data_IF_126967217053
#
_entry.id   IF_126967217053
#
_cell.length_a   1.000
_cell.length_b   1.000
_cell.length_c   1.000
_cell.angle_alpha   90.00
_cell.angle_beta   90.00
_cell.angle_gamma   90.00
#
_symmetry.space_group_name_H-M   'P 1'
#
loop_
_entity.id
_entity.type
_entity.pdbx_description
1 polymer ?
#
# COMPACT_ATOMS: atom_id res chain seq x y z
N UNK A 1 1.80 -23.87 -18.48
CA UNK A 1 2.69 -23.25 -18.84
C UNK A 1 2.11 -22.16 -19.23
N UNK A 2 0.81 -22.29 -20.10
CA UNK A 2 0.07 -20.96 -21.06
C UNK A 2 -0.64 -19.88 -19.51
N UNK A 3 -1.27 -21.03 -18.18
CA UNK A 3 -1.55 -20.03 -17.20
C UNK A 3 -0.74 -19.34 -16.83
N UNK A 4 0.55 -19.88 -16.48
CA UNK A 4 1.88 -19.62 -15.95
C UNK A 4 2.48 -18.02 -16.05
N UNK A 5 2.39 -18.35 -18.11
CA UNK A 5 3.01 -17.40 -18.88
C UNK A 5 2.31 -16.25 -18.76
N UNK A 6 0.98 -16.31 -18.45
CA UNK A 6 -0.34 -15.48 -18.65
C UNK A 6 -0.03 -14.59 -17.32
N UNK A 7 0.31 -15.00 -16.12
CA UNK A 7 -0.11 -14.43 -15.13
C UNK A 7 1.94 -13.56 -15.00
N UNK A 8 2.62 -13.74 -15.76
CA UNK A 8 3.78 -13.24 -15.66
C UNK A 8 3.63 -12.01 -16.81
N UNK A 9 2.91 -12.07 -17.90
CA UNK A 9 2.99 -11.10 -18.61
C UNK A 9 1.93 -10.47 -17.65
N UNK A 10 1.09 -10.01 -17.08
CA UNK A 10 0.39 -9.34 -16.08
C UNK A 10 0.94 -8.58 -15.15
N UNK A 11 2.20 -9.41 -15.01
CA UNK A 11 2.97 -8.89 -13.62
C UNK A 11 4.14 -7.60 -13.95
N UNK A 12 4.16 -8.32 -15.67
CA UNK A 12 5.39 -7.22 -16.39
C UNK A 12 4.27 -5.61 -17.03
N UNK A 13 3.33 -6.01 -17.50
CA UNK A 13 2.43 -5.00 -17.46
C UNK A 13 1.97 -4.02 -15.98
N UNK A 14 2.53 -3.84 -15.25
CA UNK A 14 1.96 -3.34 -14.24
C UNK A 14 2.94 -2.42 -13.31
N UNK A 15 4.52 -2.65 -13.92
CA UNK A 15 5.71 -1.99 -13.95
C UNK A 15 5.73 -0.72 -14.96
N UNK A 16 4.34 -0.58 -16.02
CA UNK A 16 4.64 0.64 -16.46
C UNK A 16 3.46 1.86 -16.53
N UNK A 17 2.88 1.31 -15.09
CA UNK A 17 2.13 2.79 -14.89
C UNK A 17 2.54 2.76 -13.56
N UNK A 18 3.15 4.44 -14.20
CA UNK A 18 3.26 5.52 -13.05
C UNK A 18 1.70 6.57 -12.69
N UNK A 19 1.43 6.50 -12.02
CA UNK A 19 0.13 6.69 -11.25
C UNK A 19 0.56 8.14 -10.30
N UNK A 20 1.42 7.56 -9.87
CA UNK A 20 1.92 8.47 -8.01
C UNK A 20 3.31 10.01 -8.65
N UNK A 21 2.04 10.84 -9.61
CA UNK A 21 2.83 12.07 -9.61
C UNK A 21 2.71 13.25 -8.60
N UNK A 22 3.54 13.87 -8.32
CA UNK A 22 3.56 15.08 -7.38
C UNK A 22 3.52 14.85 -6.11
N UNK A 23 4.19 14.13 -5.38
CA UNK A 23 4.13 13.37 -3.96
C UNK A 23 5.01 14.19 -3.58
N UNK A 24 6.23 14.00 -4.03
CA UNK A 24 7.10 14.69 -3.42
C UNK A 24 7.24 16.58 -3.54
N UNK A 25 6.35 16.76 -4.30
CA UNK A 25 6.02 18.33 -4.02
C UNK A 25 4.96 18.69 -3.00
N UNK A 26 4.15 17.73 -2.64
CA UNK A 26 3.27 17.76 -1.95
C UNK A 26 3.93 17.78 -0.96
N UNK A 27 4.70 16.67 -0.39
CA UNK A 27 5.69 16.75 1.01
C UNK A 27 6.49 17.79 0.75
N UNK A 28 7.14 18.05 0.07
CA UNK A 28 8.04 19.44 0.17
C UNK A 28 7.29 21.04 0.34
N UNK A 29 6.15 20.89 0.03
CA UNK A 29 5.41 22.39 0.22
C UNK A 29 5.28 23.05 1.65
N UNK A 30 5.66 21.76 2.64
CA UNK A 30 5.49 23.12 3.87
C UNK A 30 5.62 21.93 4.98
N UNK A 31 6.18 22.04 6.07
CA UNK A 31 5.95 21.04 7.19
C UNK A 31 4.77 20.65 7.65
N UNK A 32 3.92 22.04 7.64
CA UNK A 32 2.73 21.92 8.18
C UNK A 32 1.26 21.09 7.37
N UNK A 33 1.53 21.23 6.13
CA UNK A 33 0.79 20.34 4.54
C UNK A 33 1.65 18.92 4.47
N UNK A 34 2.91 18.97 4.67
CA UNK A 34 2.96 17.78 4.60
C UNK A 34 2.93 16.48 6.08
N UNK A 35 2.89 17.65 7.35
CA UNK A 35 1.97 16.25 8.68
C UNK A 35 0.98 16.30 7.99
N UNK A 36 0.09 17.21 7.82
CA UNK A 36 -1.36 17.20 7.75
C UNK A 36 -1.74 15.74 6.71
N UNK A 37 -1.30 16.11 5.45
CA UNK A 37 -1.59 14.91 4.17
C UNK A 37 -0.64 13.78 4.98
N UNK A 38 0.03 13.16 5.68
CA UNK A 38 0.58 12.28 6.14
C UNK A 38 -0.17 11.62 7.15
N UNK A 39 -0.71 12.39 8.08
CA UNK A 39 -1.62 11.70 8.75
C UNK A 39 -2.92 11.21 8.18
N UNK A 40 -3.31 12.29 7.23
CA UNK A 40 -4.78 12.18 7.06
C UNK A 40 -5.07 10.88 5.97
N UNK A 41 -4.00 10.87 5.10
CA UNK A 41 -3.67 9.82 3.95
C UNK A 41 -2.56 8.95 3.98
N UNK A 42 -1.40 8.90 4.17
CA UNK A 42 -0.37 8.04 4.65
C UNK A 42 -0.42 7.33 5.60
N UNK A 43 -0.62 7.76 7.01
CA UNK A 43 -1.22 6.99 8.36
C UNK A 43 -2.04 5.91 8.27
N UNK A 44 -3.52 5.85 7.92
CA UNK A 44 -4.09 5.07 8.01
C UNK A 44 -3.66 3.75 6.89
N UNK A 45 -3.05 4.15 5.73
CA UNK A 45 -2.62 3.32 4.66
C UNK A 45 -1.50 2.63 4.59
N UNK A 46 -0.73 3.19 5.65
CA UNK A 46 0.29 2.86 6.66
C UNK A 46 0.33 1.84 7.80
N UNK A 47 -0.46 1.96 8.25
CA UNK A 47 -1.88 0.93 9.51
C UNK A 47 -1.89 0.07 9.16
N UNK A 48 -2.91 -0.05 7.76
CA UNK A 48 -3.51 -1.02 7.60
C UNK A 48 -2.65 -2.02 6.68
N UNK A 49 -1.26 -1.60 6.55
CA UNK A 49 -0.44 -2.39 6.24
C UNK A 49 0.92 -3.03 7.18
N UNK A 50 0.88 -2.27 8.36
CA UNK A 50 1.38 -3.06 9.56
C UNK A 50 0.72 -3.96 10.05
N UNK A 51 -0.55 -3.90 10.73
CA UNK A 51 -1.36 -4.32 10.95
C UNK A 51 -1.84 -5.92 9.82
N UNK A 52 -2.00 -5.59 8.54
CA UNK A 52 -1.60 -7.28 7.91
C UNK A 52 -0.65 -7.66 7.63
N UNK A 53 0.56 -7.04 7.64
CA UNK A 53 2.13 -8.19 7.63
C UNK A 53 1.93 -8.52 9.18
N UNK A 54 1.69 -8.04 10.09
CA UNK A 54 1.94 -8.85 11.74
C UNK A 54 0.79 -9.66 11.30
N UNK A 55 -0.32 -9.85 11.16
CA UNK A 55 -1.16 -10.96 10.68
C UNK A 55 0.05 -11.93 10.28
N UNK A 56 0.28 -11.84 9.05
CA UNK A 56 0.96 -12.79 8.36
C UNK A 56 2.39 -13.35 8.56
N UNK A 57 2.61 -13.25 9.64
CA UNK A 57 4.51 -13.69 10.50
C UNK A 57 3.79 -15.21 11.24
N UNK A 58 3.35 -16.44 9.88
CA UNK A 58 2.90 -17.72 10.15
C UNK A 58 4.83 -18.14 10.40
N UNK A 59 5.03 -18.76 11.32
CA UNK A 59 6.13 -19.89 11.36
C UNK A 59 5.63 -21.34 11.54
N UNK A 60 6.15 -21.99 10.37
CA UNK A 60 6.44 -23.35 10.21
C UNK A 60 7.42 -24.03 10.76
N UNK A 61 7.55 -24.61 11.67
CA UNK A 61 8.93 -24.98 12.29
C UNK A 61 9.39 -26.17 11.84
N UNK A 62 8.55 -26.93 10.69
CA UNK A 62 9.00 -28.22 10.40
C UNK A 62 9.84 -28.02 9.23
N UNK A 63 11.10 -28.83 9.34
CA UNK A 63 11.88 -29.20 8.09
C UNK A 63 11.35 -29.31 6.93
N UNK A 64 11.11 -28.97 5.69
CA UNK A 64 11.09 -29.78 4.76
C UNK A 64 11.83 -30.97 4.53
N UNK A 65 11.46 -32.24 4.09
CA UNK A 65 11.87 -33.22 3.12
C UNK A 65 12.60 -32.68 2.16
N UNK A 66 13.51 -33.76 1.49
CA UNK A 66 13.94 -33.55 0.54
C UNK A 66 12.69 -33.78 -0.78
N UNK A 67 12.79 -33.23 -1.30
CA UNK A 67 12.32 -32.51 -2.08
C UNK A 67 10.16 -32.11 -2.21
N UNK A 68 10.45 -31.89 -0.94
CA UNK A 68 8.87 -31.57 -0.38
C UNK A 68 8.52 -30.11 -0.36
N UNK A 69 7.17 -29.96 -1.23
CA UNK A 69 6.96 -28.88 -1.50
C UNK A 69 5.53 -28.43 -0.45
N UNK A 70 5.05 -27.52 0.17
CA UNK A 70 4.49 -26.89 1.33
C UNK A 70 3.36 -26.02 0.51
N UNK A 71 1.92 -26.14 0.38
CA UNK A 71 1.24 -24.98 0.17
C UNK A 71 0.45 -24.53 1.35
N UNK A 72 0.30 -23.61 1.59
CA UNK A 72 -0.41 -22.94 2.90
C UNK A 72 -1.27 -22.05 2.40
N UNK A 73 -2.51 -21.81 2.48
CA UNK A 73 -3.63 -20.91 2.35
C UNK A 73 -4.00 -19.90 3.84
N UNK A 74 -3.39 -19.20 3.83
CA UNK A 74 -3.36 -17.83 4.82
C UNK A 74 -4.64 -16.70 4.62
N UNK A 75 -5.84 -16.80 5.92
CA UNK A 75 -6.57 -15.56 5.83
C UNK A 75 -5.61 -14.76 6.66
N UNK A 76 -5.75 -13.24 6.63
CA UNK A 76 -5.17 -12.36 7.16
C UNK A 76 -6.44 -11.45 7.11
N UNK A 77 -6.93 -10.64 8.16
CA UNK A 77 -8.13 -9.78 8.12
C UNK A 77 -8.02 -8.46 8.45
N UNK A 78 -7.98 -7.56 8.14
CA UNK A 78 -7.24 -6.13 9.19
C UNK A 78 -8.77 -5.03 9.22
N UNK A 79 -9.01 -4.58 10.12
CA UNK A 79 -10.08 -3.78 10.33
C UNK A 79 -9.59 -2.41 10.21
N UNK A 80 -10.10 -1.43 9.84
CA UNK A 80 -9.60 -0.14 9.58
C UNK A 80 -11.30 0.61 9.52
N UNK A 81 -11.13 1.74 9.90
CA UNK A 81 -12.20 2.83 10.42
C UNK A 81 -13.04 3.38 9.04
N UNK A 82 -14.31 3.20 8.56
CA UNK A 82 -14.93 4.07 7.66
C UNK A 82 -14.30 4.96 7.06
N UNK A 83 -14.36 5.83 8.24
CA UNK A 83 -13.64 7.31 7.65
C UNK A 83 -11.95 7.71 7.24
N UNK A 84 -11.09 6.35 7.76
CA UNK A 84 -9.87 5.99 7.26
C UNK A 84 -9.76 5.78 6.18
N UNK A 85 -10.63 4.80 5.42
CA UNK A 85 -11.15 4.14 4.09
C UNK A 85 -10.90 5.36 2.69
N UNK A 86 -11.00 6.13 3.33
CA UNK A 86 -11.04 7.63 2.02
C UNK A 86 -10.67 8.66 2.34
N UNK A 87 -9.99 9.64 1.21
CA UNK A 87 -9.43 10.56 2.05
C UNK A 87 -10.12 11.56 0.57
N UNK A 88 -10.52 12.78 1.16
CA UNK A 88 -10.99 14.07 0.10
C UNK A 88 -9.70 14.87 0.46
N UNK A 89 -8.68 15.26 -0.46
CA UNK A 89 -7.82 16.34 -0.19
C UNK A 89 -8.20 17.56 -0.71
N UNK A 90 -9.01 18.43 0.28
CA UNK A 90 -9.43 19.99 0.23
C UNK A 90 -8.16 20.98 0.09
N UNK A 91 -7.95 21.53 -0.55
CA UNK A 91 -7.48 22.25 -0.80
C UNK A 91 -6.88 23.87 -0.14
N UNK A 92 -8.19 24.34 0.14
CA UNK A 92 -8.56 25.31 1.24
C UNK A 92 -7.74 24.99 2.12
N UNK A 93 -7.75 23.56 2.69
CA UNK A 93 -7.32 23.81 4.15
C UNK A 93 -5.33 23.27 4.22
N UNK A 94 -5.12 23.54 2.82
CA UNK A 94 -3.31 23.59 2.70
C UNK A 94 -2.79 24.70 2.53
N UNK A 95 -1.72 25.35 3.23
CA UNK A 95 -1.00 26.92 3.07
C UNK A 95 -0.54 27.08 1.70
N UNK A 96 0.21 26.10 1.46
CA UNK A 96 1.01 25.97 0.33
C UNK A 96 0.88 25.09 -1.57
N UNK A 97 -0.52 24.48 -1.24
CA UNK A 97 -0.36 23.63 -2.34
C UNK A 97 -1.66 23.96 -3.53
N UNK A 98 -1.19 23.84 -4.33
CA UNK A 98 -1.98 24.25 -5.83
C UNK A 98 -2.25 23.50 -6.70
N UNK A 99 -3.16 22.77 -7.71
CA UNK A 99 -3.37 21.62 -8.50
C UNK A 99 -3.17 23.09 -9.83
N UNK A 100 -2.80 22.99 -10.84
CA UNK A 100 -3.25 23.17 -12.09
C UNK A 100 -4.24 22.93 -12.48
N UNK A 101 -5.45 24.10 -13.47
CA UNK A 101 -6.51 23.74 -13.23
C UNK A 101 -6.43 22.48 -15.08
#
# INVERSE_FOLDING_TARGET
MKKTLSILVTLLLIVTVSAQENLEELLAAGVADAQRFSKDYIKPANDGLAYGINTGWFNNAKTPKRFGFELSVIGNATFINDEDKQFILDVSDYENIRFPR
#
